data_IF_900299401920
#
_entry.id   IF_900299401920
#
_cell.length_a   1.000
_cell.length_b   1.000
_cell.length_c   1.000
_cell.angle_alpha   90.00
_cell.angle_beta   90.00
_cell.angle_gamma   90.00
#
_symmetry.space_group_name_H-M   'P 1'
#
loop_
_entity.id
_entity.type
_entity.pdbx_description
1 polymer ?
#
# COMPACT_ATOMS: atom_id res chain seq x y z
N UNK A 1 -19.79 -32.51 -0.95
CA UNK A 1 -20.37 -31.78 0.85
C UNK A 1 -20.84 -30.59 0.19
N UNK A 2 -22.11 -30.44 -0.24
CA UNK A 2 -22.83 -28.98 -0.02
C UNK A 2 -23.20 -28.86 1.25
N UNK A 3 -23.00 -27.31 1.90
CA UNK A 3 -23.76 -26.92 2.93
C UNK A 3 -24.16 -25.54 2.37
N UNK A 4 -25.53 -25.24 2.31
CA UNK A 4 -26.30 -24.23 1.88
C UNK A 4 -26.52 -23.89 3.10
N UNK A 5 -26.74 -22.88 3.60
CA UNK A 5 -27.61 -21.78 3.98
C UNK A 5 -27.82 -20.52 3.81
N UNK A 6 -29.49 -20.99 3.78
CA UNK A 6 -30.45 -19.23 3.58
C UNK A 6 -30.53 -18.98 4.71
N UNK A 7 -30.59 -17.44 5.18
CA UNK A 7 -31.40 -16.51 5.94
C UNK A 7 -32.01 -15.72 5.69
N UNK A 8 -33.35 -15.35 6.00
CA UNK A 8 -34.27 -14.80 5.33
C UNK A 8 -34.38 -13.05 5.87
N UNK A 9 -35.02 -12.61 4.83
CA UNK A 9 -35.03 -10.55 4.85
C UNK A 9 -36.22 -10.79 6.33
N UNK A 10 -36.30 -9.60 7.04
CA UNK A 10 -36.88 -9.24 7.57
C UNK A 10 -36.86 -7.66 8.41
N UNK A 11 -37.11 -6.60 8.39
CA UNK A 11 -37.00 -5.32 8.49
C UNK A 11 -38.01 -4.45 8.14
N UNK A 12 -38.61 -3.48 9.37
CA UNK A 12 -37.93 -3.04 10.53
C UNK A 12 -38.90 -2.98 11.75
N UNK A 13 -38.26 -3.04 12.69
CA UNK A 13 -38.48 -2.65 14.27
C UNK A 13 -37.67 -2.05 14.85
N UNK A 14 -37.50 -0.17 15.02
CA UNK A 14 -36.79 0.25 15.85
C UNK A 14 -36.49 -0.13 17.33
N UNK A 15 -35.38 -0.80 17.73
CA UNK A 15 -35.43 -0.62 18.94
C UNK A 15 -33.91 -0.10 19.23
N UNK A 16 -33.76 1.38 19.88
CA UNK A 16 -32.90 1.67 20.01
C UNK A 16 -31.33 0.58 20.78
N UNK A 17 -29.85 1.14 20.33
CA UNK A 17 -29.20 0.42 20.46
C UNK A 17 -28.82 0.59 22.30
N UNK A 18 -28.55 -0.86 23.36
CA UNK A 18 -28.34 -0.66 24.07
C UNK A 18 -26.98 -0.34 24.31
N UNK A 19 -26.49 1.04 25.21
CA UNK A 19 -25.62 1.71 25.78
C UNK A 19 -24.43 0.58 25.92
N UNK A 20 -23.22 1.16 24.95
CA UNK A 20 -21.62 0.13 25.13
C UNK A 20 -21.34 -0.05 26.55
N UNK A 21 -20.39 -0.85 27.12
CA UNK A 21 -20.07 -1.18 28.31
C UNK A 21 -18.55 -0.45 28.30
N UNK A 22 -18.48 0.55 28.93
CA UNK A 22 -16.92 1.01 29.51
C UNK A 22 -16.05 0.51 29.32
N UNK A 23 -15.18 0.76 28.61
CA UNK A 23 -14.08 0.13 28.07
C UNK A 23 -13.16 0.39 29.24
N UNK A 24 -12.18 -1.19 29.23
CA UNK A 24 -11.42 -1.15 30.61
C UNK A 24 -10.57 -0.03 30.75
N UNK A 25 -10.40 0.62 32.12
CA UNK A 25 -9.04 1.49 32.25
C UNK A 25 -7.74 1.08 31.27
N UNK A 26 -7.20 2.00 30.28
CA UNK A 26 -5.86 1.72 30.08
C UNK A 26 -4.68 1.67 31.63
N UNK A 27 -4.14 1.48 31.32
CA UNK A 27 -2.90 1.52 32.90
C UNK A 27 -2.56 2.57 32.06
N UNK A 28 -2.66 3.67 33.27
CA UNK A 28 -1.88 5.37 33.49
C UNK A 28 0.26 5.00 33.75
N UNK A 29 0.18 5.02 32.26
CA UNK A 29 1.22 5.43 32.82
C UNK A 29 1.66 6.38 32.18
N UNK A 30 2.56 7.07 33.51
CA UNK A 30 2.64 8.32 33.31
C UNK A 30 2.74 9.35 32.17
N UNK A 31 2.08 10.59 32.29
CA UNK A 31 2.33 11.20 30.89
C UNK A 31 4.47 12.22 30.70
N UNK A 32 4.63 12.25 30.22
CA UNK A 32 6.23 12.73 30.57
C UNK A 32 5.72 14.59 29.99
N UNK A 33 6.66 14.77 31.01
CA UNK A 33 6.47 16.27 31.31
C UNK A 33 6.09 17.39 30.72
N UNK A 34 5.82 18.61 30.94
CA UNK A 34 5.04 19.35 29.40
C UNK A 34 6.73 19.60 28.89
N UNK A 35 6.45 18.86 27.85
CA UNK A 35 7.90 19.36 26.51
C UNK A 35 7.67 20.25 26.17
N UNK A 36 8.55 21.25 25.91
CA UNK A 36 8.86 22.10 25.04
C UNK A 36 9.06 21.91 23.57
N UNK A 37 7.55 22.61 22.47
CA UNK A 37 7.75 21.62 21.01
C UNK A 37 8.92 22.21 20.86
N UNK A 38 9.72 21.61 20.05
CA UNK A 38 10.96 21.82 19.25
C UNK A 38 10.40 22.58 17.84
N UNK A 39 11.58 23.51 17.78
CA UNK A 39 12.11 24.54 16.70
C UNK A 39 12.79 23.74 15.63
N UNK A 40 12.08 22.91 14.58
CA UNK A 40 12.38 22.39 13.83
C UNK A 40 13.13 23.51 12.57
N UNK A 41 13.55 24.79 12.67
CA UNK A 41 13.85 25.61 11.51
C UNK A 41 15.51 26.22 11.73
N UNK A 42 15.92 25.66 12.79
CA UNK A 42 17.57 25.99 13.21
C UNK A 42 18.28 24.89 13.09
N UNK A 43 19.63 25.06 12.27
CA UNK A 43 20.90 24.33 11.85
C UNK A 43 21.85 25.47 11.70
N UNK A 44 22.43 25.21 13.53
CA UNK A 44 23.79 26.66 13.18
C UNK A 44 24.26 25.66 14.99
N UNK A 45 25.92 25.53 14.72
CA UNK A 45 26.50 24.95 15.72
C UNK A 45 26.96 25.07 17.18
N UNK A 46 25.64 26.27 17.90
CA UNK A 46 26.14 26.65 19.45
C UNK A 46 25.12 26.84 20.13
N UNK A 47 23.97 26.38 20.18
CA UNK A 47 22.69 26.24 21.13
C UNK A 47 22.73 24.61 21.63
N UNK A 48 21.99 24.63 22.76
CA UNK A 48 21.47 23.43 23.23
C UNK A 48 20.37 22.92 22.51
N UNK A 49 19.60 23.17 21.56
CA UNK A 49 18.49 22.99 20.87
C UNK A 49 18.56 23.01 19.46
N UNK A 50 19.69 21.95 19.05
CA UNK A 50 19.95 22.03 17.38
C UNK A 50 18.86 20.56 17.31
N UNK A 51 18.38 20.27 16.05
CA UNK A 51 17.59 19.38 15.77
C UNK A 51 19.13 18.33 14.95
N UNK A 52 19.08 17.42 15.20
CA UNK A 52 20.44 16.77 15.14
C UNK A 52 19.35 15.49 13.82
N UNK A 53 19.88 15.39 12.86
CA UNK A 53 20.07 14.35 12.12
C UNK A 53 20.56 12.75 12.31
N UNK A 54 20.06 12.14 11.95
CA UNK A 54 20.80 10.58 11.52
C UNK A 54 21.88 10.64 11.10
N UNK A 55 23.22 10.53 12.06
CA UNK A 55 24.47 11.09 11.13
C UNK A 55 24.74 10.09 10.35
N UNK A 56 23.94 8.55 10.70
CA UNK A 56 24.47 7.33 9.65
C UNK A 56 23.68 7.57 8.56
N UNK A 57 22.68 8.44 8.68
CA UNK A 57 21.55 8.14 7.49
C UNK A 57 19.95 7.54 8.22
N UNK A 58 18.88 7.18 7.78
CA UNK A 58 18.14 6.91 8.49
C UNK A 58 17.91 5.80 7.60
N UNK A 59 18.17 5.23 6.09
CA UNK A 59 17.55 4.61 5.51
C UNK A 59 19.25 4.64 4.40
N UNK A 60 19.80 3.84 4.17
CA UNK A 60 21.07 3.49 3.04
C UNK A 60 20.80 2.26 2.30
N UNK A 61 21.54 2.98 1.50
CA UNK A 61 21.75 1.73 0.45
C UNK A 61 22.58 1.98 -0.61
N UNK A 62 24.18 1.88 -0.03
CA UNK A 62 25.18 1.57 -0.45
C UNK A 62 25.61 1.93 -1.97
N UNK A 63 25.11 0.88 -2.90
CA UNK A 63 24.99 0.63 -4.58
C UNK A 63 24.02 0.84 -4.89
N UNK A 64 23.84 1.19 -6.27
CA UNK A 64 22.24 1.21 -7.30
C UNK A 64 22.39 -0.43 -7.58
N UNK A 65 21.02 -0.97 -7.29
CA UNK A 65 21.10 -2.10 -7.72
C UNK A 65 21.66 -2.70 -8.91
N UNK A 66 21.63 -3.75 -9.70
CA UNK A 66 22.07 -4.46 -10.77
C UNK A 66 20.47 -4.05 -11.77
N UNK A 67 20.62 -3.52 -13.01
CA UNK A 67 19.51 -3.56 -13.68
C UNK A 67 19.19 -1.94 -14.06
N UNK A 68 19.26 -1.12 -13.03
CA UNK A 68 19.02 0.36 -12.75
C UNK A 68 20.43 1.24 -13.17
N UNK A 69 19.62 2.12 -14.15
CA UNK A 69 21.15 2.77 -15.00
C UNK A 69 20.49 4.40 -14.26
N UNK A 70 21.71 4.92 -13.73
CA UNK A 70 21.23 6.41 -13.32
C UNK A 70 21.28 7.54 -14.07
N UNK A 71 20.49 8.35 -14.89
CA UNK A 71 19.74 9.25 -15.68
C UNK A 71 20.58 10.90 -15.43
N UNK A 72 20.94 10.58 -13.77
CA UNK A 72 21.46 12.15 -13.35
C UNK A 72 20.48 12.49 -11.88
N UNK A 73 20.61 13.58 -11.48
CA UNK A 73 20.01 14.42 -10.70
C UNK A 73 18.64 14.97 -11.07
N UNK A 74 17.76 15.11 -10.49
CA UNK A 74 16.06 15.28 -10.69
C UNK A 74 16.18 17.21 -10.80
N UNK A 75 15.89 17.30 -11.47
CA UNK A 75 15.75 19.56 -11.97
C UNK A 75 14.92 19.54 -10.22
N UNK A 76 15.61 20.64 -9.88
CA UNK A 76 15.31 20.85 -8.03
C UNK A 76 14.20 21.51 -8.34
N UNK A 77 13.11 22.05 -9.18
CA UNK A 77 11.67 22.31 -9.71
C UNK A 77 10.62 21.73 -9.68
N UNK A 78 11.33 20.11 -10.14
CA UNK A 78 10.14 18.87 -10.12
C UNK A 78 9.63 18.40 -9.04
N UNK A 79 8.30 18.49 -9.56
CA UNK A 79 7.22 17.76 -8.11
C UNK A 79 7.32 16.64 -7.51
N UNK A 80 7.71 16.41 -6.79
CA UNK A 80 7.74 15.18 -5.68
C UNK A 80 7.03 14.67 -4.89
N UNK A 81 5.55 13.68 -4.97
CA UNK A 81 5.07 12.77 -4.18
C UNK A 81 5.36 12.12 -3.58
N UNK A 82 5.60 12.61 -2.32
CA UNK A 82 6.16 11.71 -0.92
C UNK A 82 5.16 11.68 0.19
N UNK A 83 5.37 9.90 0.80
CA UNK A 83 4.82 9.53 1.45
C UNK A 83 5.93 9.44 2.69
N UNK A 84 5.27 9.63 3.80
CA UNK A 84 5.88 9.05 4.76
C UNK A 84 5.64 8.20 6.11
N UNK A 85 5.71 6.70 5.83
CA UNK A 85 5.38 5.50 6.63
C UNK A 85 5.87 5.70 8.05
N UNK A 86 4.23 5.70 9.09
CA UNK A 86 4.80 6.01 10.43
C UNK A 86 4.72 4.41 10.40
N UNK A 87 5.77 4.32 12.00
CA UNK A 87 5.45 2.84 13.07
C UNK A 87 4.53 2.89 13.42
N UNK A 88 3.71 1.14 13.20
CA UNK A 88 3.04 0.89 13.45
C UNK A 88 3.12 0.18 14.64
N UNK A 89 2.49 0.50 15.87
CA UNK A 89 3.09 -0.23 17.37
C UNK A 89 2.17 -1.73 17.44
N UNK A 90 0.83 -1.45 17.42
CA UNK A 90 -0.25 -2.78 16.95
C UNK A 90 0.08 -3.46 15.86
N UNK A 91 1.47 -3.61 15.09
CA UNK A 91 1.50 -4.30 14.13
C UNK A 91 0.97 -5.94 14.61
N UNK A 92 1.79 -6.33 15.63
CA UNK A 92 2.01 -7.47 15.96
C UNK A 92 0.63 -8.01 16.18
N UNK A 93 -0.26 -7.19 17.03
CA UNK A 93 -1.76 -7.75 17.45
C UNK A 93 -2.49 -7.94 16.41
N UNK A 94 -2.34 -7.20 15.09
CA UNK A 94 -2.49 -7.03 13.31
C UNK A 94 -2.58 -8.56 13.38
N UNK A 95 -1.20 -8.94 13.05
CA UNK A 95 -0.59 -9.84 12.87
C UNK A 95 -0.95 -11.21 13.38
N UNK A 96 -1.10 -10.94 14.88
CA UNK A 96 -2.39 -12.14 15.50
C UNK A 96 -3.65 -12.69 15.49
N UNK A 97 -4.21 -10.97 15.19
CA UNK A 97 -5.43 -11.33 14.89
C UNK A 97 -5.71 -12.28 13.91
N UNK A 98 -4.62 -11.59 12.33
CA UNK A 98 -4.61 -12.07 11.10
C UNK A 98 -5.07 -13.82 10.91
N UNK A 99 -3.83 -14.03 12.03
CA UNK A 99 -3.49 -15.81 12.50
C UNK A 99 -4.59 -15.97 13.00
N UNK A 100 -5.36 -15.18 13.78
CA UNK A 100 -6.81 -16.03 14.81
C UNK A 100 -7.61 -16.42 13.74
N UNK A 101 -7.89 -15.47 12.73
CA UNK A 101 -9.13 -15.43 11.82
C UNK A 101 -8.89 -15.85 10.36
N UNK A 102 -7.48 -16.51 10.20
CA UNK A 102 -7.18 -17.24 9.24
C UNK A 102 -7.12 -18.67 9.34
N UNK A 103 -7.13 -19.25 10.53
CA UNK A 103 -7.26 -20.21 10.69
C UNK A 103 -8.64 -21.21 11.47
N UNK A 104 -8.37 -22.26 10.16
CA UNK A 104 -10.41 -23.08 9.75
C UNK A 104 -10.29 -23.59 11.75
N UNK A 105 -9.11 -23.78 12.44
CA UNK A 105 -9.68 -24.24 13.79
C UNK A 105 -9.98 -23.53 14.42
N UNK A 106 -9.15 -22.42 14.76
CA UNK A 106 -9.95 -21.17 15.35
C UNK A 106 -11.54 -20.85 15.82
N UNK A 107 -11.64 -20.72 16.53
CA UNK A 107 -12.85 -20.24 17.37
C UNK A 107 -13.10 -18.62 16.57
N UNK A 108 -12.09 -18.16 16.17
CA UNK A 108 -12.24 -16.72 15.90
C UNK A 108 -12.25 -16.74 14.07
N UNK A 109 -12.31 -18.16 12.91
CA UNK A 109 -12.23 -18.32 12.08
C UNK A 109 -12.96 -17.31 11.25
N UNK A 110 -12.91 -16.74 10.14
CA UNK A 110 -13.93 -15.78 9.60
C UNK A 110 -14.58 -14.63 10.13
N UNK A 111 -14.21 -14.82 11.31
CA UNK A 111 -14.38 -12.81 12.41
C UNK A 111 -13.40 -11.64 11.87
N UNK A 112 -14.19 -11.43 10.69
CA UNK A 112 -13.25 -10.19 9.71
C UNK A 112 -13.55 -8.79 10.49
N UNK A 113 -12.64 -8.13 10.51
CA UNK A 113 -12.65 -6.46 10.95
C UNK A 113 -13.28 -5.85 10.27
N UNK A 114 -13.46 -4.59 10.94
CA UNK A 114 -14.17 -3.24 9.95
C UNK A 114 -12.60 -2.66 9.77
N UNK A 115 -12.55 -1.83 8.69
CA UNK A 115 -10.94 -1.05 8.29
C UNK A 115 -10.89 -0.18 9.60
N UNK A 116 -11.88 0.39 10.25
CA UNK A 116 -11.84 1.35 11.39
C UNK A 116 -11.32 0.29 12.54
N UNK A 117 -11.73 -0.89 12.97
CA UNK A 117 -11.33 -1.75 14.20
C UNK A 117 -9.74 -2.32 14.16
N UNK A 118 -9.40 -2.36 12.44
CA UNK A 118 -8.06 -2.03 11.83
C UNK A 118 -6.98 -1.27 12.43
N UNK A 119 -7.67 -0.32 11.84
CA UNK A 119 -6.84 1.58 12.11
C UNK A 119 -6.66 1.51 14.01
N UNK A 120 -7.53 1.67 14.45
CA UNK A 120 -7.35 0.99 15.96
C UNK A 120 -6.75 0.56 16.80
N UNK A 121 -6.61 -0.73 16.41
CA UNK A 121 -5.69 -2.17 16.96
C UNK A 121 -4.11 -1.51 16.15
N UNK A 122 -3.45 -0.61 14.82
CA UNK A 122 -2.47 -0.06 14.32
C UNK A 122 -1.85 0.49 15.20
N UNK A 123 -2.65 1.29 16.80
CA UNK A 123 -1.97 1.93 17.96
C UNK A 123 -1.00 3.34 17.59
N UNK A 124 -1.27 3.95 16.34
CA UNK A 124 -1.22 5.13 16.11
C UNK A 124 -1.42 6.39 16.90
N UNK A 125 -0.42 6.81 17.73
CA UNK A 125 -0.80 8.04 18.07
C UNK A 125 -1.05 8.85 17.75
N UNK A 126 -1.70 10.39 18.40
CA UNK A 126 -2.24 11.50 17.58
C UNK A 126 -0.81 12.58 18.23
N UNK A 127 0.01 11.87 18.74
CA UNK A 127 0.55 12.87 19.30
C UNK A 127 2.07 12.91 18.28
N UNK A 128 2.26 11.46 17.59
CA UNK A 128 3.38 11.25 16.90
C UNK A 128 2.83 11.63 15.44
N UNK A 129 1.78 11.75 15.29
CA UNK A 129 1.31 12.65 13.72
C UNK A 129 1.51 13.60 14.10
N UNK A 130 0.47 14.63 14.96
CA UNK A 130 1.11 15.92 14.91
C UNK A 130 2.62 16.35 14.70
N UNK A 131 3.31 15.47 15.60
CA UNK A 131 4.95 16.11 15.36
C UNK A 131 5.51 16.24 14.51
N UNK A 132 5.01 14.72 13.28
CA UNK A 132 5.17 14.66 11.92
C UNK A 132 4.58 15.88 11.42
N UNK A 133 3.52 15.96 11.40
CA UNK A 133 2.64 17.00 10.93
C UNK A 133 3.31 19.01 11.25
N UNK A 134 3.99 18.46 12.19
CA UNK A 134 4.55 19.96 12.89
C UNK A 134 5.87 20.17 12.09
N UNK A 135 6.59 19.39 12.00
CA UNK A 135 7.64 19.02 11.25
C UNK A 135 7.78 19.45 9.88
N UNK A 136 6.73 19.23 8.88
CA UNK A 136 6.55 19.38 8.15
C UNK A 136 6.40 20.68 8.23
N UNK A 137 5.31 21.37 8.85
CA UNK A 137 4.45 22.58 9.13
C UNK A 137 5.38 23.90 8.89
N UNK A 138 6.51 24.05 9.84
CA UNK A 138 7.65 24.68 9.76
C UNK A 138 8.30 24.70 9.35
N UNK A 139 8.49 24.19 8.35
CA UNK A 139 9.06 24.03 6.87
C UNK A 139 8.48 24.88 6.17
N UNK A 140 6.87 25.27 5.76
CA UNK A 140 6.32 25.90 4.94
C UNK A 140 5.43 24.41 4.16
N UNK A 141 6.03 23.80 4.16
CA UNK A 141 5.17 22.41 4.02
C UNK A 141 3.41 21.65 4.39
N UNK A 142 2.46 21.78 3.62
CA UNK A 142 1.21 21.20 3.85
C UNK A 142 1.79 19.75 3.49
N UNK A 143 0.90 18.77 4.39
CA UNK A 143 0.48 17.25 4.40
C UNK A 143 -0.33 16.92 4.57
N UNK A 144 -0.61 15.74 4.37
CA UNK A 144 -2.25 14.87 4.63
C UNK A 144 -1.99 13.30 5.21
N UNK A 145 -2.41 13.76 6.80
CA UNK A 145 -2.34 12.13 7.14
C UNK A 145 -3.42 11.20 6.75
N UNK A 146 -3.19 10.18 5.80
CA UNK A 146 -4.68 9.20 6.03
C UNK A 146 -4.20 8.14 7.18
N UNK A 147 -5.74 7.79 7.82
CA UNK A 147 -5.48 6.79 9.11
C UNK A 147 -5.18 5.99 9.15
N UNK A 148 -4.69 5.57 7.93
CA UNK A 148 -3.86 3.71 8.04
C UNK A 148 -2.06 4.33 8.12
N UNK A 149 -1.39 5.49 8.48
CA UNK A 149 -0.26 5.51 8.88
C UNK A 149 0.74 5.93 8.20
N UNK A 150 0.23 6.63 6.71
CA UNK A 150 1.12 7.72 6.01
C UNK A 150 0.45 9.31 5.99
N UNK A 151 1.41 9.92 5.88
CA UNK A 151 1.75 11.45 5.51
C UNK A 151 1.87 11.69 4.45
N UNK A 152 1.44 12.23 3.57
CA UNK A 152 1.82 12.67 2.19
C UNK A 152 1.58 13.75 1.88
N UNK A 153 2.45 14.63 0.98
CA UNK A 153 3.05 15.50 0.49
C UNK A 153 3.62 15.59 -0.72
N UNK A 154 3.12 16.17 -1.47
CA UNK A 154 4.53 17.09 -2.93
C UNK A 154 4.68 18.39 -2.84
N UNK A 155 5.75 17.89 -3.03
CA UNK A 155 7.02 19.25 -2.86
C UNK A 155 8.16 19.23 -3.48
N UNK A 156 8.77 20.48 -4.18
CA UNK A 156 9.76 20.55 -5.28
C UNK A 156 11.07 19.81 -5.18
N UNK A 157 11.66 18.84 -5.64
CA UNK A 157 13.08 18.12 -5.54
C UNK A 157 14.24 18.77 -4.75
N UNK A 158 14.63 20.03 -4.92
CA UNK A 158 15.58 21.07 -4.18
C UNK A 158 15.14 21.06 -2.81
N UNK A 159 13.87 21.06 -2.29
CA UNK A 159 13.32 21.44 -1.25
C UNK A 159 13.26 19.78 -0.20
N UNK A 160 12.71 19.16 -1.10
CA UNK A 160 12.80 17.55 -0.49
C UNK A 160 14.76 16.86 -0.04
N UNK A 161 15.51 17.48 -1.20
CA UNK A 161 16.51 16.87 -1.14
C UNK A 161 17.18 17.73 0.34
N UNK A 162 17.22 19.19 0.95
CA UNK A 162 16.91 19.56 2.03
C UNK A 162 16.07 18.76 3.22
N UNK A 163 15.18 18.61 2.88
CA UNK A 163 14.34 18.07 4.50
C UNK A 163 14.85 16.92 4.88
N UNK A 164 15.61 16.00 3.43
CA UNK A 164 15.80 14.95 4.04
C UNK A 164 17.37 14.53 3.80
N UNK A 165 18.14 15.96 3.96
CA UNK A 165 19.36 15.93 3.65
C UNK A 165 20.35 14.78 2.44
N UNK A 166 19.03 15.01 1.61
CA UNK A 166 19.55 13.73 0.00
C UNK A 166 19.84 14.55 -1.05
N UNK A 167 19.76 13.55 -2.04
CA UNK A 167 19.91 13.78 -3.64
C UNK A 167 18.98 12.71 -4.36
N UNK A 168 18.20 13.47 -5.12
CA UNK A 168 17.16 12.43 -5.67
C UNK A 168 17.35 12.42 -7.09
N UNK A 169 17.90 11.08 -7.31
CA UNK A 169 18.26 11.35 -9.35
C UNK A 169 16.94 10.16 -9.85
N UNK A 170 17.31 10.37 -10.86
CA UNK A 170 16.29 9.63 -12.16
C UNK A 170 17.22 8.00 -12.95
N UNK A 171 16.20 6.77 -12.48
CA UNK A 171 16.80 6.15 -13.01
C UNK A 171 16.47 5.11 -13.69
N UNK A 172 16.55 4.65 -14.33
CA UNK A 172 16.07 3.57 -15.63
C UNK A 172 16.30 1.58 -15.53
N UNK A 173 15.52 1.88 -15.62
CA UNK A 173 15.53 -0.30 -15.56
C UNK A 173 15.71 -0.20 -16.82
N UNK A 174 17.39 -1.16 -16.89
CA UNK A 174 17.24 -1.84 -18.38
C UNK A 174 16.57 -3.03 -18.68
N UNK A 175 15.72 -3.54 -18.05
CA UNK A 175 14.51 -4.71 -18.47
C UNK A 175 13.49 -4.07 -19.08
N UNK A 176 12.89 -3.21 -18.49
CA UNK A 176 11.44 -2.52 -18.93
C UNK A 176 11.73 -0.21 -19.51
N UNK A 177 12.51 -0.36 -19.78
CA UNK A 177 13.40 1.48 -19.61
C UNK A 177 12.32 2.25 -19.20
N UNK A 178 11.74 1.75 -17.90
CA UNK A 178 11.05 2.48 -17.02
C UNK A 178 11.80 3.69 -15.92
N UNK A 179 11.61 4.76 -15.77
CA UNK A 179 12.23 5.64 -15.02
C UNK A 179 11.48 5.73 -13.52
N UNK A 180 12.55 5.73 -12.65
CA UNK A 180 11.67 5.93 -11.65
C UNK A 180 12.88 7.06 -10.50
N UNK A 181 12.21 7.89 -9.68
CA UNK A 181 12.99 9.16 -9.20
C UNK A 181 13.19 8.39 -7.67
N UNK A 182 14.51 8.10 -7.71
CA UNK A 182 14.78 7.49 -6.13
C UNK A 182 16.43 8.00 -5.43
N UNK A 183 16.51 8.05 -3.97
CA UNK A 183 17.91 8.15 -3.93
C UNK A 183 18.47 6.80 -3.10
N UNK A 184 20.05 6.87 -2.94
CA UNK A 184 21.05 6.22 -2.08
C UNK A 184 20.61 6.38 -0.97
N UNK A 185 20.49 7.40 0.04
CA UNK A 185 20.44 7.46 1.20
C UNK A 185 19.55 8.54 1.57
N UNK A 186 18.87 8.66 2.95
CA UNK A 186 18.29 9.89 2.91
C UNK A 186 18.42 9.64 4.85
N UNK A 187 18.18 11.35 5.31
CA UNK A 187 17.83 11.59 6.49
C UNK A 187 16.62 12.01 7.29
N UNK A 188 16.48 11.97 7.89
CA UNK A 188 15.32 12.53 9.30
C UNK A 188 16.15 13.10 10.48
N UNK A 189 15.32 13.82 11.35
CA UNK A 189 15.19 14.63 12.38
C UNK A 189 15.65 13.16 13.39
N UNK A 190 16.34 13.04 14.41
CA UNK A 190 16.56 11.68 15.44
C UNK A 190 15.51 11.83 16.47
N UNK A 191 15.19 12.85 16.64
CA UNK A 191 13.64 12.71 17.28
C UNK A 191 12.62 11.94 16.51
N UNK A 192 12.08 12.34 15.17
CA UNK A 192 11.39 10.97 14.38
C UNK A 192 11.75 9.90 13.94
N UNK A 193 12.75 9.67 14.65
CA UNK A 193 13.08 8.10 14.24
C UNK A 193 13.02 7.09 15.42
N UNK A 194 11.78 7.45 15.91
CA UNK A 194 11.30 7.18 16.80
C UNK A 194 9.40 6.55 16.14
N UNK A 195 9.32 7.52 15.05
CA UNK A 195 7.61 7.61 14.79
C UNK A 195 7.85 7.10 13.41
N UNK A 196 8.92 7.72 12.89
CA UNK A 196 8.88 7.38 11.23
C UNK A 196 9.41 5.79 11.20
N UNK A 197 8.63 5.25 9.98
CA UNK A 197 9.72 3.99 9.73
C UNK A 197 10.09 3.84 8.27
N UNK A 198 9.34 4.21 7.27
CA UNK A 198 10.40 5.07 5.96
C UNK A 198 9.83 5.86 4.94
N UNK A 199 10.19 6.29 4.16
CA UNK A 199 10.21 7.28 3.03
C UNK A 199 10.06 6.77 1.87
N UNK A 200 9.13 7.10 0.82
CA UNK A 200 8.86 6.76 0.02
C UNK A 200 8.27 7.99 -1.09
N UNK A 201 9.03 8.27 -2.37
CA UNK A 201 10.28 7.31 -2.66
C UNK A 201 11.84 7.70 -1.84
N UNK A 202 12.40 6.44 -2.10
CA UNK A 202 13.67 6.29 -0.91
C UNK A 202 14.77 5.73 -1.82
N UNK A 203 14.99 4.84 -0.52
CA UNK A 203 16.04 3.73 -1.20
C UNK A 203 15.66 2.72 -1.99
N UNK A 204 14.40 2.20 -2.15
CA UNK A 204 13.72 1.08 -2.05
C UNK A 204 13.21 1.18 -4.15
N UNK A 205 14.08 0.70 -4.53
CA UNK A 205 14.03 0.32 -6.44
C UNK A 205 13.12 -0.84 -6.53
N UNK A 206 12.18 -1.30 -6.08
CA UNK A 206 11.59 -1.81 -6.27
C UNK A 206 10.23 -1.73 -7.17
N UNK A 207 9.87 -2.30 -8.18
CA UNK A 207 8.61 -2.42 -9.03
C UNK A 207 9.17 -2.63 -10.52
N UNK A 208 9.98 -3.23 -10.73
CA UNK A 208 10.55 -3.74 -12.26
C UNK A 208 10.41 -5.27 -11.77
N UNK A 209 8.59 -5.57 -12.19
CA UNK A 209 8.49 -6.57 -12.80
C UNK A 209 8.73 -6.78 -14.29
N UNK A 210 10.15 -7.19 -14.85
CA UNK A 210 10.08 -7.93 -15.93
C UNK A 210 9.28 -8.76 -15.68
N UNK A 211 7.56 -8.74 -16.87
CA UNK A 211 6.74 -10.23 -17.10
C UNK A 211 7.31 -10.86 -18.13
N UNK A 212 8.19 -11.71 -18.29
CA UNK A 212 8.15 -12.80 -19.00
C UNK A 212 6.97 -12.50 -19.79
N UNK A 213 6.66 -11.93 -21.04
CA UNK A 213 5.50 -11.70 -22.00
C UNK A 213 6.42 -13.34 -22.61
N UNK A 214 5.55 -14.31 -22.28
CA UNK A 214 5.53 -15.92 -23.42
C UNK A 214 4.87 -15.57 -23.71
N UNK A 215 5.29 -14.89 -25.35
CA UNK A 215 4.48 -14.62 -26.38
C UNK A 215 4.00 -16.01 -26.71
N UNK A 216 2.10 -15.79 -26.54
CA UNK A 216 1.51 -16.92 -27.04
C UNK A 216 2.08 -17.27 -28.66
N UNK A 217 1.98 -18.75 -28.45
CA UNK A 217 2.86 -19.80 -29.70
C UNK A 217 1.29 -19.48 -30.58
N UNK A 218 1.96 -18.79 -31.64
CA UNK A 218 1.13 -18.20 -32.67
C UNK A 218 -0.44 -18.99 -32.19
N UNK A 219 -1.68 -18.39 -32.09
CA UNK A 219 -3.14 -19.22 -32.12
C UNK A 219 -3.15 -19.90 -33.24
N UNK A 220 -3.83 -21.47 -33.49
CA UNK A 220 -4.24 -21.38 -34.61
C UNK A 220 -5.02 -21.29 -35.39
N UNK A 221 -4.75 -20.25 -36.84
CA UNK A 221 -5.83 -19.33 -37.38
C UNK A 221 -7.00 -20.60 -37.54
N UNK A 222 -7.76 -20.16 -38.01
CA UNK A 222 -9.24 -21.46 -37.73
C UNK A 222 -9.50 -21.78 -37.17
N UNK A 223 -10.02 -21.62 -36.10
CA UNK A 223 -11.45 -22.43 -35.02
C UNK A 223 -12.99 -21.35 -35.37
N UNK A 224 -12.93 -22.53 -36.70
CA UNK A 224 -14.05 -22.19 -37.08
C UNK A 224 -15.24 -22.70 -36.08
N UNK A 225 -16.68 -21.87 -36.01
CA UNK A 225 -17.38 -22.46 -35.49
C UNK A 225 -17.75 -24.22 -34.92
N UNK A 226 -17.89 -24.37 -33.71
CA UNK A 226 -18.60 -25.52 -33.14
C UNK A 226 -18.63 -26.55 -33.48
N UNK A 227 -16.74 -26.69 -33.02
CA UNK A 227 -16.27 -28.23 -32.67
C UNK A 227 -16.60 -28.29 -31.62
N UNK A 228 -17.19 -29.69 -30.91
CA UNK A 228 -17.86 -29.95 -29.50
C UNK A 228 -16.51 -31.31 -29.29
N UNK A 229 -15.32 -30.31 -29.35
CA UNK A 229 -14.15 -31.07 -28.08
C UNK A 229 -13.44 -30.31 -27.71
N UNK A 230 -13.54 -29.91 -26.25
CA UNK A 230 -12.59 -28.84 -25.85
C UNK A 230 -11.02 -29.44 -25.70
N UNK A 231 -10.64 -29.12 -26.15
CA UNK A 231 -9.14 -29.72 -26.63
C UNK A 231 -8.22 -28.12 -25.92
N UNK A 232 -8.49 -28.26 -24.38
CA UNK A 232 -7.98 -27.70 -23.28
C UNK A 232 -6.20 -27.86 -23.71
N UNK A 233 -5.75 -28.52 -24.32
CA UNK A 233 -4.16 -28.58 -24.61
C UNK A 233 -3.76 -27.55 -25.74
N UNK A 234 -4.77 -27.25 -26.56
CA UNK A 234 -4.83 -26.00 -27.68
C UNK A 234 -5.05 -25.23 -27.81
N UNK A 235 -5.90 -24.54 -26.46
CA UNK A 235 -6.26 -23.29 -26.24
C UNK A 235 -6.80 -23.42 -24.57
N UNK A 236 -6.57 -22.80 -23.88
CA UNK A 236 -6.91 -22.29 -22.83
C UNK A 236 -8.22 -21.02 -22.51
N UNK A 237 -9.14 -21.60 -22.21
CA UNK A 237 -10.38 -20.68 -22.72
C UNK A 237 -11.12 -20.73 -21.25
N UNK A 238 -12.09 -19.24 -20.99
CA UNK A 238 -13.04 -19.73 -20.17
C UNK A 238 -14.08 -20.88 -19.78
N UNK A 239 -14.67 -21.44 -20.84
CA UNK A 239 -14.77 -22.65 -20.88
C UNK A 239 -13.80 -23.84 -20.83
N UNK A 240 -12.94 -23.87 -20.70
CA UNK A 240 -11.95 -24.94 -20.71
C UNK A 240 -11.44 -25.01 -19.51
N UNK A 241 -11.48 -23.89 -18.66
CA UNK A 241 -11.18 -23.93 -17.36
C UNK A 241 -12.16 -23.86 -16.32
N UNK A 242 -13.53 -23.63 -16.77
CA UNK A 242 -14.96 -23.78 -16.16
C UNK A 242 -14.55 -25.36 -16.15
N UNK A 243 -14.51 -26.16 -17.20
CA UNK A 243 -14.31 -27.98 -17.13
C UNK A 243 -13.64 -28.32 -16.53
N UNK A 244 -12.39 -27.58 -16.25
CA UNK A 244 -11.68 -28.33 -15.71
C UNK A 244 -10.67 -28.51 -14.20
N UNK A 245 -11.71 -27.10 -14.03
CA UNK A 245 -11.93 -26.34 -12.22
C UNK A 245 -13.05 -27.10 -11.78
N UNK A 246 -14.22 -27.59 -12.39
CA UNK A 246 -15.51 -27.48 -12.00
C UNK A 246 -16.41 -26.13 -11.67
N UNK A 247 -16.28 -25.57 -12.66
CA UNK A 247 -16.81 -24.02 -11.62
C UNK A 247 -17.88 -24.32 -12.68
N UNK A 248 -19.17 -23.87 -11.85
CA UNK A 248 -20.25 -23.75 -12.27
C UNK A 248 -20.39 -22.55 -13.61
N UNK A 249 -21.22 -22.76 -14.31
CA UNK A 249 -21.30 -21.68 -15.41
C UNK A 249 -22.46 -20.93 -14.94
N UNK A 250 -23.57 -20.65 -14.08
CA UNK A 250 -24.63 -20.11 -13.14
C UNK A 250 -23.87 -18.63 -13.09
N UNK A 251 -24.72 -17.58 -13.92
CA UNK A 251 -24.29 -16.24 -13.64
C UNK A 251 -25.02 -16.47 -12.14
N UNK A 252 -24.17 -15.69 -11.34
CA UNK A 252 -24.90 -15.14 -10.16
C UNK A 252 -25.63 -13.74 -10.16
N UNK A 253 -26.85 -13.32 -10.12
CA UNK A 253 -27.69 -12.93 -10.37
C UNK A 253 -27.72 -11.33 -9.63
N UNK A 254 -27.11 -11.48 -8.40
CA UNK A 254 -26.41 -10.22 -7.69
C UNK A 254 -25.74 -10.65 -6.80
N UNK A 255 -24.62 -10.15 -6.04
CA UNK A 255 -23.62 -10.32 -5.54
C UNK A 255 -23.19 -9.07 -4.79
N UNK A 256 -23.10 -8.59 -3.40
CA UNK A 256 -22.21 -7.44 -2.88
C UNK A 256 -21.17 -7.61 -2.97
N UNK A 257 -20.57 -8.55 -3.54
CA UNK A 257 -19.33 -9.31 -4.32
C UNK A 257 -18.50 -8.17 -4.93
N UNK A 258 -17.34 -7.81 -4.15
CA UNK A 258 -16.34 -6.76 -5.25
C UNK A 258 -14.80 -7.50 -5.69
N UNK A 259 -14.40 -7.91 -7.35
CA UNK A 259 -13.33 -8.71 -7.13
C UNK A 259 -12.77 -7.13 -7.59
N UNK A 260 -11.58 -6.27 -7.23
CA UNK A 260 -10.49 -5.97 -7.26
C UNK A 260 -9.56 -6.68 -8.37
N UNK A 261 -9.07 -6.07 -9.63
CA UNK A 261 -8.08 -6.82 -10.36
C UNK A 261 -6.65 -5.24 -10.49
N UNK A 262 -5.50 -5.61 -9.71
CA UNK A 262 -4.44 -4.41 -9.71
C UNK A 262 -3.76 -4.77 -11.23
N UNK A 263 -3.53 -3.69 -11.99
CA UNK A 263 -2.64 -3.11 -13.01
C UNK A 263 -1.60 -2.62 -12.28
N UNK A 264 -0.32 -3.17 -12.78
CA UNK A 264 1.06 -2.41 -12.39
C UNK A 264 1.63 -2.24 -13.85
N UNK A 265 2.73 -1.68 -13.89
CA UNK A 265 3.32 -1.01 -14.68
C UNK A 265 2.75 -0.35 -15.64
N UNK A 266 1.71 0.42 -15.34
CA UNK A 266 1.47 1.29 -16.83
C UNK A 266 0.34 0.57 -17.82
N UNK A 267 -0.13 -1.09 -16.91
CA UNK A 267 -0.90 -1.53 -17.31
C UNK A 267 -2.24 -1.27 -17.18
N UNK A 268 -3.23 -1.47 -17.40
CA UNK A 268 -4.80 0.10 -17.26
C UNK A 268 -5.67 -1.70 -17.67
N UNK A 269 -6.74 -1.44 -17.27
CA UNK A 269 -7.94 -2.51 -17.90
C UNK A 269 -8.58 -1.79 -18.83
N UNK A 270 -8.76 -2.34 -20.07
CA UNK A 270 -9.20 -1.76 -21.42
C UNK A 270 -11.03 -2.27 -21.44
N UNK A 271 -11.72 -1.40 -21.56
CA UNK A 271 -13.24 -2.22 -21.75
C UNK A 271 -13.69 -2.48 -22.57
N UNK A 272 -12.57 -1.73 -24.14
CA UNK A 272 -13.35 -2.30 -25.20
C UNK A 272 -12.38 -4.18 -25.54
N UNK A 273 -11.41 -4.14 -24.87
CA UNK A 273 -11.04 -5.08 -25.02
C UNK A 273 -11.72 -6.16 -24.31
N UNK A 274 -12.28 -5.97 -23.01
CA UNK A 274 -12.99 -6.59 -21.86
C UNK A 274 -14.34 -7.25 -22.85
N UNK A 275 -15.38 -6.34 -23.29
CA UNK A 275 -16.15 -6.43 -24.01
C UNK A 275 -16.16 -7.57 -25.45
N UNK A 276 -14.76 -6.85 -25.91
CA UNK A 276 -14.41 -8.26 -27.31
C UNK A 276 -14.29 -9.38 -26.89
N UNK A 277 -14.00 -9.67 -25.99
CA UNK A 277 -13.49 -10.97 -25.11
C UNK A 277 -15.03 -11.71 -24.14
N UNK A 278 -15.64 -10.92 -23.72
CA UNK A 278 -16.85 -10.92 -23.30
C UNK A 278 -17.72 -11.58 -24.42
N UNK A 279 -18.25 -10.64 -25.25
CA UNK A 279 -18.49 -11.26 -27.03
C UNK A 279 -18.24 -12.63 -27.50
N UNK A 280 -16.68 -12.86 -27.59
CA UNK A 280 -16.34 -14.54 -27.59
C UNK A 280 -16.45 -15.81 -26.74
N UNK A 281 -16.20 -15.20 -25.72
CA UNK A 281 -16.33 -16.28 -24.69
C UNK A 281 -16.95 -16.42 -23.26
N UNK A 282 -18.53 -15.66 -23.41
CA UNK A 282 -19.35 -16.00 -22.17
C UNK A 282 -20.71 -15.97 -22.78
N UNK A 283 -21.03 -16.71 -23.59
CA UNK A 283 -21.98 -17.08 -24.24
C UNK A 283 -22.57 -18.65 -24.06
#
# INVERSE_FOLDING_TARGET
LLAVFSIAHAIPQVLTPPEPPTPPALPTTPAPPGGVVPDFTKASPSSSNLIQYSQDGFDVRSVVPDGWKDLGAVPETELITVTIGLKLPGLDMVKKKLGEISDPKSPEYRKFMSFDAIKALLGIRKEDVDMVLLWLKTLGLSATFDEAGYVRLTVEAGLLNKLLNTQFHNYQSVASDRVITRTLSYGIPTLLTDIISFVTPGTSFDGDFSHHIYLPRAMPKGLNKRQEALDCNKAITPTCLQQLYGIPSTRVAESNQLIAVLGINDEYANRADLEQFAKAYRS
#
